data_IF_550802129897
#
_entry.id   IF_550802129897
#
_cell.length_a   1.000
_cell.length_b   1.000
_cell.length_c   1.000
_cell.angle_alpha   90.00
_cell.angle_beta   90.00
_cell.angle_gamma   90.00
#
_symmetry.space_group_name_H-M   'P 1'
#
loop_
_entity.id
_entity.type
_entity.pdbx_description
1 polymer ?
#
# COMPACT_ATOMS: atom_id res chain seq x y z
N UNK A 1 11.56 -43.43 -29.86
CA UNK A 1 12.54 -42.37 -29.85
C UNK A 1 12.19 -40.93 -29.29
N UNK A 2 12.01 -40.48 -30.91
CA UNK A 2 11.36 -39.03 -30.83
C UNK A 2 10.14 -38.28 -30.61
N UNK A 3 9.52 -39.15 -30.18
CA UNK A 3 7.93 -38.69 -29.74
C UNK A 3 7.81 -38.61 -28.48
N UNK A 4 9.12 -39.31 -27.38
CA UNK A 4 9.83 -39.20 -26.31
C UNK A 4 10.36 -37.65 -25.85
N UNK A 5 11.09 -37.31 -26.82
CA UNK A 5 12.04 -36.16 -26.88
C UNK A 5 11.08 -34.77 -27.06
N UNK A 6 10.36 -35.31 -27.93
CA UNK A 6 8.83 -33.89 -28.26
C UNK A 6 7.89 -33.71 -27.05
N UNK A 7 7.30 -35.17 -26.22
CA UNK A 7 7.13 -34.92 -25.42
C UNK A 7 8.00 -34.15 -23.76
N UNK A 8 9.21 -34.48 -23.79
CA UNK A 8 9.97 -34.35 -23.13
C UNK A 8 10.16 -32.20 -23.46
N UNK A 9 10.27 -31.54 -24.61
CA UNK A 9 10.35 -30.96 -24.89
C UNK A 9 8.91 -29.46 -24.71
N UNK A 10 8.05 -30.68 -24.89
CA UNK A 10 6.65 -29.80 -24.61
C UNK A 10 6.35 -29.44 -23.25
N UNK A 11 7.24 -30.68 -22.48
CA UNK A 11 6.91 -30.56 -20.65
C UNK A 11 7.53 -29.24 -20.22
N UNK A 12 8.50 -28.83 -21.14
CA UNK A 12 9.81 -28.16 -20.49
C UNK A 12 9.24 -26.76 -20.98
N UNK A 13 8.62 -26.16 -22.26
CA UNK A 13 7.69 -25.35 -22.51
C UNK A 13 6.37 -24.77 -21.68
N UNK A 14 5.75 -26.20 -21.32
CA UNK A 14 4.83 -25.97 -20.56
C UNK A 14 5.18 -25.30 -18.80
N UNK A 15 6.45 -26.01 -18.04
CA UNK A 15 7.25 -25.58 -17.24
C UNK A 15 7.86 -24.02 -17.49
N UNK A 16 8.00 -23.39 -18.78
CA UNK A 16 8.83 -22.31 -18.75
C UNK A 16 7.30 -21.24 -18.44
N UNK A 17 6.44 -21.22 -19.08
CA UNK A 17 4.92 -20.75 -19.50
C UNK A 17 4.44 -20.32 -17.97
N UNK A 18 4.67 -21.84 -17.16
CA UNK A 18 3.99 -21.70 -15.79
C UNK A 18 4.52 -20.86 -14.93
N UNK A 19 6.28 -21.03 -15.04
CA UNK A 19 7.10 -19.66 -14.35
C UNK A 19 7.00 -18.37 -14.46
N UNK A 20 6.41 -18.25 -16.24
CA UNK A 20 6.52 -16.62 -16.70
C UNK A 20 4.83 -16.22 -15.84
N UNK A 21 4.26 -17.41 -15.79
CA UNK A 21 2.71 -16.71 -15.72
C UNK A 21 3.00 -16.36 -13.98
N UNK A 22 3.73 -16.67 -13.53
CA UNK A 22 4.62 -16.62 -12.12
C UNK A 22 4.89 -15.23 -11.51
N UNK A 23 5.85 -15.39 -12.42
CA UNK A 23 6.65 -13.68 -12.75
C UNK A 23 5.79 -12.85 -12.57
N UNK A 24 4.69 -13.23 -14.36
CA UNK A 24 4.03 -11.96 -14.28
C UNK A 24 2.93 -11.63 -13.27
N UNK A 25 1.89 -12.58 -12.22
CA UNK A 25 1.23 -12.55 -11.52
C UNK A 25 2.05 -11.10 -10.02
N UNK A 26 3.59 -11.95 -10.07
CA UNK A 26 4.14 -10.51 -9.16
C UNK A 26 3.88 -9.53 -9.68
N UNK A 27 4.56 -9.22 -11.02
CA UNK A 27 4.57 -7.78 -11.54
C UNK A 27 3.72 -6.88 -11.53
N UNK A 28 2.30 -7.99 -11.49
CA UNK A 28 1.01 -6.92 -11.38
C UNK A 28 0.94 -6.74 -10.03
N UNK A 29 1.03 -7.50 -9.05
CA UNK A 29 1.23 -6.80 -7.47
C UNK A 29 1.52 -6.10 -7.24
N UNK A 30 3.03 -5.79 -7.37
CA UNK A 30 3.62 -4.62 -7.25
C UNK A 30 3.10 -3.30 -8.11
N UNK A 31 3.22 -3.43 -9.28
CA UNK A 31 2.03 -2.72 -9.72
C UNK A 31 1.11 -2.00 -9.45
N UNK A 32 0.28 -2.73 -8.89
CA UNK A 32 -1.38 -2.69 -7.93
C UNK A 32 -0.82 -2.05 -6.70
N UNK A 33 -0.08 -2.37 -6.25
CA UNK A 33 0.81 -1.92 -4.73
C UNK A 33 1.44 -0.01 -5.09
N UNK A 34 2.19 -0.10 -6.11
CA UNK A 34 2.88 0.96 -6.60
C UNK A 34 2.02 2.23 -6.91
N UNK A 35 0.88 1.86 -7.77
CA UNK A 35 -0.52 2.70 -8.45
C UNK A 35 -1.45 2.86 -7.04
N UNK A 36 -1.42 2.09 -5.89
CA UNK A 36 -2.09 2.61 -4.74
C UNK A 36 -1.57 3.82 -3.73
N UNK A 37 -0.14 3.53 -4.24
CA UNK A 37 0.66 4.18 -2.89
C UNK A 37 0.71 5.83 -3.72
N UNK A 38 0.76 5.67 -5.18
CA UNK A 38 0.66 7.35 -6.02
C UNK A 38 -1.10 7.92 -5.68
N UNK A 39 -1.65 6.98 -6.14
CA UNK A 39 -3.35 7.44 -6.07
C UNK A 39 -3.64 7.76 -4.38
N UNK A 40 -2.73 7.86 -3.11
CA UNK A 40 -2.82 7.69 -1.79
C UNK A 40 -3.97 6.96 -1.20
N UNK A 41 -4.63 5.68 -2.12
CA UNK A 41 -5.33 4.33 -1.44
C UNK A 41 -5.01 3.84 -0.98
N UNK A 42 -4.76 3.55 0.79
CA UNK A 42 -4.72 2.96 1.47
C UNK A 42 -6.12 1.81 1.52
N UNK A 43 -5.99 0.76 0.56
CA UNK A 43 -6.94 -0.10 0.30
C UNK A 43 -6.57 -1.31 -0.02
N UNK A 44 -6.14 -2.33 1.21
CA UNK A 44 -5.96 -4.01 1.11
C UNK A 44 -5.62 -4.21 2.84
N UNK A 45 -6.79 -4.69 3.22
CA UNK A 45 -6.58 -5.06 4.92
C UNK A 45 -6.01 -6.97 5.07
N UNK A 46 -5.59 -7.08 3.09
CA UNK A 46 -5.18 -8.44 4.07
C UNK A 46 -4.12 -8.75 3.60
N UNK A 47 -3.04 -8.31 3.02
CA UNK A 47 -1.37 -8.27 3.56
C UNK A 47 -1.01 -7.78 4.93
N UNK A 48 -1.32 -8.20 5.78
CA UNK A 48 -1.28 -8.01 6.98
C UNK A 48 -0.36 -9.17 8.14
N UNK A 49 -0.16 -10.09 7.37
CA UNK A 49 0.39 -11.22 7.26
C UNK A 49 1.70 -11.13 7.36
N UNK A 50 2.31 -10.95 6.19
CA UNK A 50 3.40 -11.16 5.84
C UNK A 50 4.44 -10.18 6.27
N UNK A 51 4.15 -8.96 6.87
CA UNK A 51 5.08 -8.08 7.47
C UNK A 51 6.21 -8.72 8.68
N UNK A 52 5.88 -9.69 8.96
CA UNK A 52 6.77 -10.38 10.18
C UNK A 52 8.02 -11.03 9.69
N UNK A 53 8.37 -11.23 8.37
CA UNK A 53 9.36 -11.57 8.15
C UNK A 53 10.46 -10.82 7.48
N UNK A 54 10.74 -10.20 8.44
CA UNK A 54 12.12 -9.23 8.20
C UNK A 54 12.47 -8.69 7.24
N UNK A 55 12.00 -7.56 6.14
CA UNK A 55 12.37 -6.86 5.63
C UNK A 55 11.79 -4.76 5.90
N UNK A 56 12.45 -4.03 6.09
CA UNK A 56 13.22 -2.49 6.22
C UNK A 56 11.70 -1.86 6.64
N UNK A 57 12.18 -1.10 7.52
CA UNK A 57 11.20 -0.04 7.95
C UNK A 57 10.92 0.67 6.81
N UNK A 58 9.70 1.07 7.44
CA UNK A 58 9.67 2.53 6.70
C UNK A 58 7.18 2.91 7.59
N UNK A 59 7.85 3.52 8.72
CA UNK A 59 6.47 4.42 9.33
C UNK A 59 5.30 3.53 9.52
N UNK A 60 4.99 3.20 10.59
CA UNK A 60 3.53 3.14 11.16
C UNK A 60 3.67 3.73 12.34
N UNK A 61 2.62 4.92 12.08
CA UNK A 61 2.44 5.93 13.66
C UNK A 61 1.13 5.34 14.11
N UNK A 62 0.94 4.16 15.04
CA UNK A 62 -0.10 3.97 16.04
C UNK A 62 -0.23 4.88 16.55
N UNK A 63 -1.69 4.85 16.97
CA UNK A 63 -2.65 4.97 18.02
C UNK A 63 -3.96 4.12 18.27
N UNK A 64 -3.55 2.89 18.83
CA UNK A 64 -4.81 2.57 19.49
C UNK A 64 -5.62 3.55 20.80
N UNK A 65 -6.84 3.61 20.64
CA UNK A 65 -8.08 3.08 20.84
C UNK A 65 -9.22 4.11 20.95
N UNK A 66 -10.71 3.97 21.97
CA UNK A 66 -11.18 2.26 21.32
C UNK A 66 -12.25 2.64 20.43
N UNK A 67 -13.60 1.26 20.52
CA UNK A 67 -14.22 1.21 19.97
C UNK A 67 -15.88 2.42 20.20
N UNK A 68 -15.79 3.33 19.84
CA UNK A 68 -17.18 4.07 19.25
C UNK A 68 -18.06 3.89 17.94
N UNK A 69 -19.22 3.20 17.84
CA UNK A 69 -19.67 3.30 16.65
C UNK A 69 -20.38 4.07 16.13
N UNK A 70 -19.95 4.33 14.49
CA UNK A 70 -20.98 5.71 13.35
C UNK A 70 -19.84 6.55 12.53
N UNK A 71 -20.28 6.13 11.86
CA UNK A 71 -19.86 7.32 10.87
C UNK A 71 -17.73 7.32 9.87
N UNK A 72 -17.56 6.14 9.28
CA UNK A 72 -17.33 6.98 8.30
C UNK A 72 -17.29 6.72 6.87
N UNK A 73 -18.63 6.29 6.30
CA UNK A 73 -19.08 6.06 4.74
C UNK A 73 -18.58 7.80 4.12
N UNK A 74 -17.39 7.54 4.44
CA UNK A 74 -16.99 8.84 3.24
C UNK A 74 -16.51 7.78 1.68
N UNK A 75 -17.46 8.12 0.60
CA UNK A 75 -16.83 7.65 -0.19
C UNK A 75 -15.66 7.96 -1.13
N UNK A 76 -15.03 7.47 -1.40
CA UNK A 76 -13.69 7.86 -2.28
C UNK A 76 -13.67 8.86 -3.01
N UNK A 77 -14.21 10.14 -3.05
CA UNK A 77 -14.45 11.56 -3.62
C UNK A 77 -12.73 11.89 -4.11
N UNK A 78 -12.44 11.24 -4.74
CA UNK A 78 -10.94 11.87 -5.42
C UNK A 78 -10.91 13.21 -5.38
N UNK A 79 -10.12 13.84 -4.30
CA UNK A 79 -10.09 15.16 -4.03
C UNK A 79 -8.89 15.87 -5.06
N UNK A 80 -9.50 16.95 -5.29
CA UNK A 80 -8.97 17.68 -6.57
C UNK A 80 -7.38 18.10 -5.35
N UNK A 81 -6.33 18.38 -6.97
CA UNK A 81 -5.32 18.71 -6.24
C UNK A 81 -5.45 19.99 -5.03
N UNK A 82 -6.50 21.20 -5.50
CA UNK A 82 -6.72 22.19 -5.07
C UNK A 82 -7.12 21.99 -3.44
N UNK A 83 -7.86 21.02 -3.36
CA UNK A 83 -8.94 20.68 -1.93
C UNK A 83 -7.87 19.93 -1.27
N UNK A 84 -7.16 18.96 -1.77
CA UNK A 84 -6.09 18.11 -1.32
C UNK A 84 -4.97 19.06 0.00
N UNK A 85 -4.54 19.90 -1.09
CA UNK A 85 -3.73 20.93 -0.97
C UNK A 85 -4.42 21.98 0.56
N UNK A 86 -5.58 22.92 0.34
CA UNK A 86 -6.27 23.18 1.41
C UNK A 86 -6.87 22.03 2.86
N UNK A 87 -6.88 21.03 2.69
CA UNK A 87 -7.18 20.01 3.54
C UNK A 87 -5.55 19.89 4.43
N UNK A 88 -4.41 19.75 3.40
CA UNK A 88 -3.34 19.64 4.09
C UNK A 88 -2.70 21.07 5.13
N UNK A 89 -3.17 22.06 4.58
CA UNK A 89 -2.84 23.11 5.13
C UNK A 89 -3.58 23.37 6.28
N UNK A 90 -5.29 23.28 6.19
CA UNK A 90 -5.49 23.37 7.50
C UNK A 90 -4.99 22.29 8.43
N UNK A 91 -5.07 21.11 8.16
CA UNK A 91 -4.58 20.13 9.26
C UNK A 91 -2.93 20.69 10.03
N UNK A 92 -1.90 21.19 9.21
CA UNK A 92 -1.08 21.29 9.64
C UNK A 92 -0.72 22.77 10.47
N UNK A 93 -1.97 23.35 9.98
CA UNK A 93 -2.10 24.89 10.83
C UNK A 93 -2.77 24.82 11.88
N UNK A 94 -3.20 23.82 12.47
CA UNK A 94 -4.11 23.64 13.23
C UNK A 94 -3.33 23.53 14.72
N UNK A 95 -3.91 24.52 15.84
CA UNK A 95 -3.05 24.46 17.02
C UNK A 95 -3.04 23.44 18.03
N UNK A 96 -4.13 22.83 17.81
CA UNK A 96 -4.77 21.33 18.53
C UNK A 96 -3.83 20.26 18.13
N UNK A 97 -3.10 20.68 16.74
CA UNK A 97 -2.06 19.54 16.18
C UNK A 97 -1.14 20.01 16.77
N UNK A 98 -0.25 20.83 16.51
CA UNK A 98 0.86 21.39 17.07
C UNK A 98 0.90 21.46 18.24
N UNK A 99 0.45 21.63 19.26
CA UNK A 99 0.26 21.19 20.71
C UNK A 99 0.98 19.84 21.35
N UNK A 100 0.34 18.88 19.95
CA UNK A 100 0.61 17.70 19.95
C UNK A 100 1.99 17.26 19.46
N UNK A 101 2.87 17.69 19.10
CA UNK A 101 4.23 17.82 18.59
C UNK A 101 5.09 17.65 19.72
N UNK A 102 6.07 16.55 19.27
CA UNK A 102 7.01 16.65 20.33
C UNK A 102 7.91 18.09 20.26
N UNK A 103 8.29 18.33 21.31
CA UNK A 103 8.71 19.46 22.06
C UNK A 103 10.15 20.04 21.31
N UNK A 104 11.12 19.30 20.98
CA UNK A 104 11.91 19.75 19.98
C UNK A 104 11.52 20.26 18.54
N UNK A 105 10.28 20.10 18.12
CA UNK A 105 9.74 20.57 17.02
C UNK A 105 9.66 22.04 17.25
N UNK A 106 9.24 22.36 18.01
CA UNK A 106 8.82 23.79 18.54
C UNK A 106 7.92 24.35 17.22
N UNK A 107 6.81 24.16 17.32
CA UNK A 107 5.48 24.72 16.33
C UNK A 107 5.21 26.03 16.74
N UNK A 108 5.93 26.93 18.01
CA UNK A 108 5.72 28.21 18.23
C UNK A 108 6.52 29.25 18.13
N UNK A 109 7.63 28.52 16.82
CA UNK A 109 8.89 29.60 16.97
C UNK A 109 8.80 29.77 15.22
#
# INVERSE_FOLDING_TARGET
MRAARDSAQALQLQKQRSNDEERNSQALEVLARVQCRLQGHLAKPDLLADAFTGREATHKIGHEEPATANHRSSGTTDLTIKEHVSWMIKQATNPDHLCLMYEGWAPWL
#
